data_IF_934293897491
#
_entry.id   IF_934293897491
#
_cell.length_a   1.000
_cell.length_b   1.000
_cell.length_c   1.000
_cell.angle_alpha   90.00
_cell.angle_beta   90.00
_cell.angle_gamma   90.00
#
_symmetry.space_group_name_H-M   'P 1'
#
loop_
_entity.id
_entity.type
_entity.pdbx_description
1 polymer ?
#
# COMPACT_ATOMS: atom_id res chain seq x y z
N UNK A 1 29.36 22.16 -9.68
CA UNK A 1 28.52 23.47 -9.16
C UNK A 1 27.01 22.69 -9.02
N UNK A 2 26.94 21.98 -7.63
CA UNK A 2 25.41 21.36 -7.04
C UNK A 2 24.67 22.59 -7.24
N UNK A 3 23.30 22.58 -8.08
CA UNK A 3 22.59 23.42 -7.60
C UNK A 3 21.74 22.21 -6.67
N UNK A 4 21.59 23.17 -5.66
CA UNK A 4 20.90 22.80 -4.34
C UNK A 4 19.53 22.62 -4.52
N UNK A 5 19.15 21.27 -4.80
CA UNK A 5 17.40 20.28 -5.10
C UNK A 5 17.22 20.27 -3.89
N UNK A 6 15.95 21.54 -3.23
CA UNK A 6 15.18 21.53 -1.76
C UNK A 6 14.07 20.52 -2.03
N UNK A 7 13.94 19.39 -1.50
CA UNK A 7 13.30 18.45 -1.30
C UNK A 7 12.06 18.97 -0.54
N UNK A 8 11.05 19.14 -1.15
CA UNK A 8 9.59 19.75 0.01
C UNK A 8 9.27 18.11 0.57
N UNK A 9 9.38 17.97 2.15
CA UNK A 9 9.16 16.54 3.30
C UNK A 9 7.73 17.15 3.75
N UNK A 10 7.62 18.70 3.80
CA UNK A 10 5.68 18.62 4.51
C UNK A 10 5.77 20.77 4.13
N UNK A 11 4.74 21.20 4.82
CA UNK A 11 4.70 22.31 3.85
C UNK A 11 5.55 23.26 5.15
N UNK A 12 6.17 23.61 3.90
CA UNK A 12 7.31 24.98 4.56
C UNK A 12 8.47 24.40 4.63
N UNK A 13 8.34 22.54 4.85
CA UNK A 13 9.90 22.13 5.04
C UNK A 13 10.44 21.55 4.10
N UNK A 14 11.48 22.42 3.58
CA UNK A 14 12.73 21.40 2.81
C UNK A 14 14.07 21.01 2.90
N UNK A 15 14.43 19.71 2.46
CA UNK A 15 15.56 19.27 2.93
C UNK A 15 16.40 19.48 1.66
N UNK A 16 17.61 19.62 1.67
CA UNK A 16 18.66 19.59 0.99
C UNK A 16 18.93 18.51 0.20
N UNK A 17 18.49 18.12 -1.01
CA UNK A 17 19.01 16.70 -1.88
C UNK A 17 17.75 16.58 -3.11
N UNK A 18 18.29 15.79 -3.74
CA UNK A 18 17.27 15.40 -4.77
C UNK A 18 15.89 14.68 -4.32
N UNK A 19 14.76 14.62 -4.41
CA UNK A 19 13.69 13.65 -4.40
C UNK A 19 13.66 12.25 -4.96
N UNK A 20 13.99 11.21 -3.73
CA UNK A 20 13.99 10.25 -4.39
C UNK A 20 12.14 9.67 -4.01
N UNK A 21 11.75 9.04 -5.19
CA UNK A 21 10.24 8.68 -5.22
C UNK A 21 10.48 7.33 -5.00
N UNK A 22 8.94 6.88 -4.65
CA UNK A 22 8.41 5.43 -4.56
C UNK A 22 8.43 4.96 -5.77
N UNK A 23 9.21 4.49 -6.45
CA UNK A 23 9.13 3.61 -7.55
C UNK A 23 8.92 1.66 -7.46
N UNK A 24 7.52 1.01 -7.66
CA UNK A 24 8.03 -0.16 -7.10
C UNK A 24 8.01 -1.12 -8.50
N UNK A 25 8.27 -2.12 -8.77
CA UNK A 25 8.54 -2.99 -9.53
C UNK A 25 7.26 -3.80 -9.59
N UNK A 26 6.63 -3.15 -10.93
CA UNK A 26 5.00 -3.79 -11.36
C UNK A 26 5.30 -4.93 -12.12
N UNK A 27 5.37 -6.25 -11.83
CA UNK A 27 5.18 -7.55 -12.13
C UNK A 27 3.89 -7.66 -13.61
N UNK A 28 4.12 -8.24 -14.55
CA UNK A 28 3.44 -8.96 -15.54
C UNK A 28 1.96 -8.78 -14.87
N UNK A 29 2.21 -10.07 -13.90
CA UNK A 29 0.69 -10.12 -13.08
C UNK A 29 -0.37 -8.93 -12.26
N UNK A 30 0.22 -7.76 -12.20
CA UNK A 30 -0.45 -6.38 -11.70
C UNK A 30 -0.74 -5.90 -12.66
N UNK A 31 -0.20 -6.01 -14.26
CA UNK A 31 -0.78 -4.92 -15.10
C UNK A 31 -1.88 -6.23 -16.10
N UNK A 32 -1.36 -7.10 -15.71
CA UNK A 32 -2.37 -8.05 -16.58
C UNK A 32 -3.97 -8.28 -15.52
N UNK A 33 -3.68 -8.15 -14.25
CA UNK A 33 -5.14 -7.84 -13.18
C UNK A 33 -5.68 -6.34 -13.53
N UNK A 34 -4.91 -5.15 -13.63
CA UNK A 34 -5.19 -4.09 -13.61
C UNK A 34 -6.06 -3.99 -15.13
N UNK A 35 -5.08 -4.81 -16.29
CA UNK A 35 -5.62 -4.90 -17.41
C UNK A 35 -7.08 -4.90 -17.61
N UNK A 36 -7.66 -6.39 -17.44
CA UNK A 36 -8.70 -6.92 -17.33
C UNK A 36 -9.84 -6.27 -16.15
N UNK A 37 -9.37 -5.90 -15.36
CA UNK A 37 -10.37 -4.76 -14.68
C UNK A 37 -10.85 -3.37 -15.14
N UNK A 38 -9.76 -2.83 -16.12
CA UNK A 38 -9.97 -1.44 -16.39
C UNK A 38 -10.64 -2.27 -17.72
N UNK A 39 -10.63 -2.88 -18.43
CA UNK A 39 -11.57 -3.76 -19.38
C UNK A 39 -13.01 -3.92 -19.24
N UNK A 40 -13.07 -4.58 -18.34
CA UNK A 40 -14.56 -4.75 -17.49
C UNK A 40 -15.25 -3.80 -16.53
N UNK A 41 -14.34 -2.79 -16.24
CA UNK A 41 -14.72 -1.45 -15.42
C UNK A 41 -13.75 -0.57 -16.00
N UNK A 42 -14.52 0.12 -17.36
CA UNK A 42 -13.84 1.05 -17.22
C UNK A 42 -13.50 2.58 -16.56
N UNK A 43 -14.64 2.67 -16.21
CA UNK A 43 -15.12 3.88 -15.45
C UNK A 43 -14.61 3.69 -14.01
N UNK A 44 -14.49 2.66 -13.12
CA UNK A 44 -14.15 2.40 -11.92
C UNK A 44 -12.85 2.84 -11.21
N UNK A 45 -12.53 3.70 -10.61
CA UNK A 45 -11.24 3.91 -10.06
C UNK A 45 -10.80 2.41 -9.46
N UNK A 46 -9.65 1.85 -9.82
CA UNK A 46 -9.02 0.75 -9.26
C UNK A 46 -7.44 0.96 -8.75
N UNK A 47 -7.42 0.92 -7.89
CA UNK A 47 -5.69 0.95 -7.07
C UNK A 47 -5.26 -0.49 -6.86
N UNK A 48 -4.36 -0.77 -7.34
CA UNK A 48 -3.31 -1.90 -7.41
C UNK A 48 -1.95 -2.26 -6.81
N UNK A 49 -2.04 -3.03 -5.49
CA UNK A 49 -0.26 -2.85 -5.41
C UNK A 49 -0.23 -3.97 -4.52
N UNK A 50 1.19 -4.71 -3.69
CA UNK A 50 1.83 -5.69 -3.64
C UNK A 50 2.77 -5.59 -2.26
N UNK A 51 2.17 -6.50 -1.39
CA UNK A 51 3.27 -6.62 -0.48
C UNK A 51 4.84 -6.64 -0.25
N UNK A 52 4.97 -7.25 -1.26
CA UNK A 52 6.23 -7.80 -2.15
C UNK A 52 7.30 -6.28 -2.38
N UNK A 53 6.48 -5.30 -2.50
CA UNK A 53 7.17 -4.26 -2.76
C UNK A 53 7.55 -3.27 -1.49
N UNK A 54 7.21 -3.88 -0.24
CA UNK A 54 8.06 -3.52 1.32
C UNK A 54 9.22 -4.89 1.14
N UNK A 55 9.42 -5.77 0.99
CA UNK A 55 10.51 -6.72 0.97
C UNK A 55 11.79 -6.34 1.03
N UNK A 56 12.14 -5.46 0.34
CA UNK A 56 13.85 -4.38 0.35
C UNK A 56 14.13 -3.65 1.92
N UNK A 57 12.76 -3.65 2.60
CA UNK A 57 12.83 -2.92 3.98
C UNK A 57 12.23 -3.70 5.12
N UNK A 58 12.08 -5.09 4.99
CA UNK A 58 11.70 -6.16 6.00
C UNK A 58 12.96 -6.35 6.14
N UNK A 59 12.83 -7.31 7.52
CA UNK A 59 14.03 -8.51 8.35
C UNK A 59 13.69 -9.84 7.96
N UNK A 60 12.34 -9.90 8.20
CA UNK A 60 11.97 -11.28 8.14
C UNK A 60 10.68 -11.47 6.38
N UNK A 61 11.08 -12.04 5.86
CA UNK A 61 9.99 -12.09 4.05
C UNK A 61 9.16 -12.95 4.68
N UNK A 62 7.91 -12.54 4.28
CA UNK A 62 6.94 -13.21 4.28
C UNK A 62 7.19 -14.54 2.95
N UNK A 63 6.30 -15.67 3.58
CA UNK A 63 6.21 -16.82 2.48
C UNK A 63 4.98 -16.48 1.72
N UNK A 64 3.88 -15.70 2.04
CA UNK A 64 3.22 -15.54 1.33
C UNK A 64 2.52 -14.25 1.36
N UNK A 65 2.23 -13.77 0.12
CA UNK A 65 2.31 -12.06 -0.60
C UNK A 65 0.90 -11.49 -0.93
N UNK A 66 0.63 -10.63 -0.32
CA UNK A 66 -0.56 -9.89 -1.03
C UNK A 66 -1.11 -9.23 -2.35
N UNK A 67 -1.30 -9.51 -3.05
CA UNK A 67 -1.57 -8.58 -4.06
C UNK A 67 -2.94 -7.91 -3.42
N UNK A 68 -3.18 -6.49 -3.32
CA UNK A 68 -4.15 -5.97 -2.71
C UNK A 68 -5.12 -5.13 -3.53
N UNK A 69 -6.22 -5.21 -4.19
CA UNK A 69 -6.91 -4.26 -5.22
C UNK A 69 -8.19 -3.51 -4.37
N UNK A 70 -7.84 -2.31 -4.56
CA UNK A 70 -8.63 -1.62 -3.90
C UNK A 70 -9.96 -0.55 -4.91
N UNK A 71 -10.66 -0.37 -4.35
CA UNK A 71 -12.24 -0.65 -5.61
C UNK A 71 -12.73 0.50 -4.98
N UNK A 72 -13.83 1.59 -5.71
CA UNK A 72 -15.09 1.97 -5.05
C UNK A 72 -15.54 1.96 -4.12
N UNK A 73 -16.44 1.92 -3.03
CA UNK A 73 -17.38 1.77 -2.22
C UNK A 73 -18.08 1.15 -3.16
N UNK A 74 -19.07 0.14 -2.91
CA UNK A 74 -20.56 -0.97 -3.79
C UNK A 74 -19.84 -1.47 -4.91
N UNK A 75 -18.66 -1.17 -5.61
CA UNK A 75 -18.21 -2.04 -6.51
C UNK A 75 -17.64 -3.36 -6.51
N UNK A 76 -17.03 -3.17 -4.85
CA UNK A 76 -15.96 -4.08 -4.21
C UNK A 76 -16.25 -6.06 -4.43
N UNK A 77 -17.96 -6.09 -4.04
CA UNK A 77 -18.53 -7.71 -4.90
C UNK A 77 -18.84 -8.10 -6.20
N UNK A 78 -18.94 -6.88 -6.90
CA UNK A 78 -18.85 -7.06 -8.52
C UNK A 78 -17.25 -7.19 -8.53
N UNK A 79 -16.60 -6.58 -8.22
CA UNK A 79 -15.20 -6.88 -9.05
C UNK A 79 -14.42 -8.00 -7.93
N UNK A 80 -15.21 -8.85 -6.98
CA UNK A 80 -14.60 -10.16 -6.29
C UNK A 80 -15.34 -11.11 -7.07
N UNK A 81 -16.61 -11.35 -7.63
CA UNK A 81 -16.91 -11.93 -7.88
C UNK A 81 -16.73 -12.46 -9.40
N UNK A 82 -16.15 -11.32 -10.29
CA UNK A 82 -15.40 -11.44 -11.68
C UNK A 82 -14.09 -11.88 -11.19
N UNK A 83 -13.36 -11.22 -10.47
CA UNK A 83 -11.40 -12.03 -10.45
C UNK A 83 -12.19 -13.42 -9.82
N UNK A 84 -12.91 -13.52 -9.05
CA UNK A 84 -12.92 -14.84 -8.58
C UNK A 84 -13.34 -16.31 -9.41
N UNK A 85 -13.84 -15.46 -10.83
CA UNK A 85 -14.08 -16.62 -11.58
C UNK A 85 -13.10 -16.46 -12.36
N UNK A 86 -12.51 -15.81 -12.53
CA UNK A 86 -10.69 -15.92 -13.39
C UNK A 86 -9.02 -15.93 -12.89
N UNK A 87 -9.38 -16.08 -11.34
CA UNK A 87 -8.05 -16.87 -10.76
C UNK A 87 -8.34 -17.43 -8.99
N UNK A 88 -7.49 -17.98 -8.56
CA UNK A 88 -8.22 -18.71 -7.39
C UNK A 88 -7.53 -17.34 -6.02
N UNK A 89 -7.60 -17.80 -5.05
CA UNK A 89 -6.96 -17.51 -3.68
C UNK A 89 -7.90 -15.94 -4.03
N UNK A 90 -8.75 -15.45 -4.43
CA UNK A 90 -9.27 -14.21 -4.02
C UNK A 90 -10.44 -13.89 -2.99
N UNK A 91 -10.08 -12.84 -1.94
CA UNK A 91 -10.79 -12.44 -1.27
C UNK A 91 -11.39 -11.34 -0.78
N UNK A 92 -12.66 -11.14 -0.73
CA UNK A 92 -13.61 -9.82 -0.45
C UNK A 92 -13.27 -9.62 1.18
N UNK A 93 -12.19 -8.70 1.48
CA UNK A 93 -11.87 -7.79 2.90
C UNK A 93 -11.91 -8.52 3.92
N UNK A 94 -10.55 -9.78 3.94
CA UNK A 94 -10.99 -11.45 4.84
C UNK A 94 -10.51 -10.51 6.17
N UNK A 95 -11.10 -11.19 7.18
CA UNK A 95 -10.18 -11.40 8.29
C UNK A 95 -9.35 -12.19 8.64
N UNK A 96 -8.59 -11.80 9.65
CA UNK A 96 -7.41 -13.22 9.88
C UNK A 96 -7.36 -14.32 9.64
N UNK A 97 -8.45 -14.94 10.37
CA UNK A 97 -8.99 -16.31 10.59
C UNK A 97 -9.64 -16.85 9.04
N UNK A 98 -9.87 -16.11 8.40
CA UNK A 98 -10.27 -16.52 7.03
C UNK A 98 -9.21 -16.69 6.08
N UNK A 99 -8.27 -15.78 6.26
CA UNK A 99 -6.93 -15.70 5.27
C UNK A 99 -5.82 -17.26 6.37
N UNK A 100 -5.91 -17.08 7.40
CA UNK A 100 -5.34 -18.48 7.83
C UNK A 100 -6.01 -20.13 7.55
N UNK A 101 -6.89 -20.05 7.33
CA UNK A 101 -7.95 -21.21 7.12
C UNK A 101 -8.40 -21.62 5.58
N UNK A 102 -7.65 -19.95 4.64
CA UNK A 102 -8.73 -21.05 3.73
C UNK A 102 -7.51 -20.58 2.14
N UNK A 103 -6.59 -20.60 2.77
CA UNK A 103 -5.27 -20.24 1.78
C UNK A 103 -4.95 -21.34 1.48
N UNK A 104 -5.40 -21.72 0.26
CA UNK A 104 -4.78 -23.02 -0.52
C UNK A 104 -3.58 -22.88 -0.59
N UNK A 105 -2.35 -23.79 -1.01
CA UNK A 105 -0.77 -23.47 -0.88
C UNK A 105 -0.22 -22.69 -1.73
N UNK A 106 -1.21 -21.44 -2.44
CA UNK A 106 -0.52 -20.65 -3.34
C UNK A 106 0.43 -19.56 -2.31
N UNK A 107 1.28 -18.71 -3.13
CA UNK A 107 2.13 -18.06 -2.23
C UNK A 107 1.55 -16.52 -2.68
N UNK A 108 0.43 -16.34 -3.04
CA UNK A 108 0.31 -15.34 -3.78
C UNK A 108 -1.82 -15.49 -3.33
N UNK A 109 -1.99 -14.08 -2.56
CA UNK A 109 -3.35 -13.82 -2.34
C UNK A 109 -3.81 -12.80 -3.13
N UNK A 110 -5.24 -12.35 -3.62
CA UNK A 110 -5.57 -11.29 -4.56
C UNK A 110 -6.67 -11.14 -2.92
N UNK A 111 -6.41 -9.43 -2.37
CA UNK A 111 -7.39 -8.99 -2.04
C UNK A 111 -7.86 -7.88 -2.31
N UNK A 112 -9.35 -7.92 -2.18
CA UNK A 112 -10.06 -6.83 -2.72
C UNK A 112 -11.31 -6.05 -0.98
N UNK A 113 -10.50 -5.09 -1.09
CA UNK A 113 -11.26 -4.08 -0.24
C UNK A 113 -11.43 -2.66 -1.14
N UNK A 114 -12.41 -1.64 -0.18
CA UNK A 114 -12.58 -0.50 -0.33
C UNK A 114 -11.42 0.23 -0.63
N UNK A 115 -11.29 1.20 -1.96
CA UNK A 115 -10.57 2.37 -1.91
C UNK A 115 -10.75 3.53 -1.37
N UNK A 116 -9.89 4.27 -0.24
CA UNK A 116 -11.07 5.26 0.64
C UNK A 116 -10.48 6.92 -0.01
N UNK A 117 -11.66 7.30 -0.13
CA UNK A 117 -11.80 8.48 -0.78
C UNK A 117 -10.83 10.08 -0.48
N UNK A 118 -9.85 10.16 -1.38
CA UNK A 118 -8.73 11.15 -1.04
C UNK A 118 -6.87 10.53 -0.90
N UNK A 119 -7.44 8.96 -1.05
CA UNK A 119 -6.09 8.20 -0.86
C UNK A 119 -4.60 8.86 -1.62
N UNK A 120 -4.03 9.03 -1.00
CA UNK A 120 -3.08 9.24 -1.80
C UNK A 120 -2.60 8.34 -2.95
N UNK A 121 -3.13 8.35 -4.24
CA UNK A 121 -2.36 7.42 -5.08
C UNK A 121 -1.37 8.13 -6.30
N UNK A 122 -0.64 7.33 -7.05
CA UNK A 122 0.01 7.45 -8.44
C UNK A 122 0.04 6.78 -9.57
N UNK A 123 -0.05 7.19 -10.97
CA UNK A 123 0.23 6.63 -11.33
C UNK A 123 1.66 6.11 -12.48
N UNK A 124 1.96 4.69 -12.74
CA UNK A 124 3.24 4.59 -13.32
C UNK A 124 2.79 3.58 -14.48
N UNK A 125 2.95 3.98 -15.40
CA UNK A 125 2.71 3.10 -16.77
C UNK A 125 1.33 2.73 -16.89
N UNK A 126 0.77 3.77 -16.83
CA UNK A 126 -0.65 3.82 -16.81
C UNK A 126 -1.67 2.91 -15.73
N UNK A 127 -1.40 2.44 -14.42
CA UNK A 127 -1.71 2.11 -13.64
C UNK A 127 -1.69 2.94 -12.91
N UNK A 128 -2.51 2.99 -11.76
CA UNK A 128 -2.76 3.54 -10.94
C UNK A 128 -2.78 2.59 -9.39
N UNK A 129 -1.48 3.10 -8.56
CA UNK A 129 -1.12 2.35 -7.66
C UNK A 129 -0.89 3.26 -6.46
N UNK A 130 -0.66 2.81 -5.38
CA UNK A 130 -0.39 4.09 -4.21
C UNK A 130 0.69 4.72 -4.03
N UNK A 131 0.67 5.73 -3.28
CA UNK A 131 1.49 6.07 -3.06
C UNK A 131 2.21 5.54 -1.62
N UNK A 132 3.64 5.67 -1.15
CA UNK A 132 4.57 5.47 0.34
C UNK A 132 3.14 5.82 0.89
N UNK A 133 3.18 6.73 1.10
CA UNK A 133 2.25 7.46 2.51
C UNK A 133 1.28 6.78 2.41
N UNK A 134 0.33 6.28 1.64
CA UNK A 134 -0.47 5.31 1.82
C UNK A 134 0.07 4.18 2.79
N UNK A 135 0.55 3.32 1.62
CA UNK A 135 0.83 2.15 2.24
C UNK A 135 1.33 1.73 3.43
N UNK A 136 2.32 3.17 4.12
CA UNK A 136 2.65 3.21 5.58
C UNK A 136 1.66 3.32 6.59
N UNK A 137 0.45 4.20 5.95
CA UNK A 137 -0.50 4.54 6.62
C UNK A 137 -1.30 2.97 7.20
N UNK A 138 -1.65 2.37 5.74
CA UNK A 138 -2.33 1.10 5.77
C UNK A 138 -2.10 0.01 6.85
N UNK A 139 0.04 -0.07 6.23
CA UNK A 139 0.48 -0.94 7.53
C UNK A 139 0.29 -0.46 9.31
N UNK A 140 -0.15 0.97 9.50
CA UNK A 140 -0.61 1.11 10.73
C UNK A 140 -1.74 0.94 11.53
N UNK A 141 -2.68 0.65 10.21
CA UNK A 141 -4.40 0.94 10.80
C UNK A 141 -4.87 -0.67 10.30
N UNK A 142 -4.89 -1.53 9.24
CA UNK A 142 -5.37 -2.40 8.84
C UNK A 142 -4.21 -3.94 9.99
N UNK A 143 -4.03 -3.50 10.50
CA UNK A 143 -3.42 -4.25 11.42
C UNK A 143 -3.65 -6.32 11.47
N UNK A 144 -5.26 -6.35 11.46
CA UNK A 144 -5.55 -7.75 11.06
C UNK A 144 -5.13 -8.27 9.51
N UNK A 145 -5.31 -7.59 8.91
CA UNK A 145 -5.33 -7.72 7.08
C UNK A 145 -3.54 -8.26 7.07
N UNK A 146 -2.55 -7.01 7.79
CA UNK A 146 -1.34 -6.79 7.39
C UNK A 146 -0.60 -7.48 8.78
N UNK A 147 -0.77 -8.45 9.15
CA UNK A 147 -0.56 -9.06 10.89
C UNK A 147 0.85 -9.40 10.47
N UNK A 148 1.22 -10.02 9.43
CA UNK A 148 2.36 -10.33 8.85
C UNK A 148 3.78 -9.25 8.70
N UNK A 149 3.37 -8.27 9.20
CA UNK A 149 4.29 -6.90 8.84
C UNK A 149 4.32 -6.03 9.94
N UNK A 150 3.89 -6.91 11.09
CA UNK A 150 3.60 -6.18 12.32
C UNK A 150 5.07 -6.31 13.20
N UNK A 151 5.18 -5.30 14.50
CA UNK A 151 6.12 -5.94 15.25
C UNK A 151 7.83 -5.20 14.58
N UNK A 152 9.04 -5.78 14.87
CA UNK A 152 10.10 -5.93 14.06
C UNK A 152 10.20 -5.16 12.50
N UNK A 153 9.31 -5.93 11.70
CA UNK A 153 9.34 -6.08 10.42
C UNK A 153 8.50 -4.86 10.07
N UNK A 154 7.59 -4.15 10.93
CA UNK A 154 7.02 -2.65 10.22
C UNK A 154 7.66 -1.79 10.84
N UNK A 155 8.56 -1.88 12.20
CA UNK A 155 9.94 -1.00 12.55
C UNK A 155 10.84 -0.52 11.50
N UNK A 156 11.37 -1.96 10.98
CA UNK A 156 12.56 -1.91 9.94
C UNK A 156 11.75 -1.39 8.43
N UNK A 157 10.53 -1.46 8.38
CA UNK A 157 9.90 -1.18 6.94
C UNK A 157 10.05 0.56 7.15
N UNK A 158 9.54 0.82 8.29
CA UNK A 158 9.22 2.47 8.38
C UNK A 158 10.78 3.36 8.60
N UNK A 159 11.82 2.73 9.21
CA UNK A 159 13.12 3.23 9.26
C UNK A 159 13.39 3.12 8.05
N UNK A 160 13.59 2.58 7.04
CA UNK A 160 14.21 2.48 6.01
C UNK A 160 13.32 3.10 4.93
N UNK A 161 11.82 3.51 5.01
CA UNK A 161 11.32 4.18 3.71
C UNK A 161 11.41 5.48 4.37
N UNK A 162 11.69 6.09 5.45
CA UNK A 162 11.83 7.16 6.01
C UNK A 162 13.53 8.00 5.77
N UNK A 163 14.14 6.86 5.52
CA UNK A 163 16.14 6.55 5.24
C UNK A 163 16.13 7.39 4.01
N UNK A 164 15.60 6.23 2.97
CA UNK A 164 15.50 6.00 1.33
C UNK A 164 14.78 7.10 0.63
N UNK A 165 13.57 7.03 1.23
CA UNK A 165 12.81 7.65 0.51
C UNK A 165 12.55 8.98 0.60
N UNK A 166 12.02 9.49 -0.01
CA UNK A 166 10.74 11.07 0.28
C UNK A 166 9.92 10.51 0.78
N UNK A 167 9.36 11.19 2.13
CA UNK A 167 7.63 10.84 2.26
C UNK A 167 7.41 12.10 2.75
N UNK A 168 6.41 12.27 1.83
CA UNK A 168 5.63 13.70 2.62
C UNK A 168 4.78 13.32 3.91
N UNK A 169 5.37 14.32 4.87
CA UNK A 169 4.59 14.11 6.18
C UNK A 169 3.25 14.38 6.13
N UNK A 170 2.87 15.68 5.75
CA UNK A 170 1.14 15.98 5.56
C UNK A 170 1.00 15.23 4.91
N UNK A 171 1.10 14.73 3.66
CA UNK A 171 0.28 13.96 2.44
C UNK A 171 -0.17 12.32 3.54
N UNK A 172 0.73 11.79 4.34
CA UNK A 172 0.77 10.83 5.19
C UNK A 172 -0.28 11.58 6.10
N UNK A 173 0.25 11.85 7.10
CA UNK A 173 -1.26 12.51 8.36
C UNK A 173 -2.51 13.13 7.97
N UNK A 174 -2.85 13.82 6.21
CA UNK A 174 -3.78 13.79 6.13
C UNK A 174 -4.47 12.56 5.52
N UNK A 175 -4.15 11.89 5.17
CA UNK A 175 -4.30 10.83 4.98
C UNK A 175 -4.78 9.44 6.31
N UNK A 176 -4.15 9.07 7.31
CA UNK A 176 -4.31 8.82 8.06
C UNK A 176 -5.46 9.26 9.30
N UNK A 177 -5.82 10.85 8.86
CA UNK A 177 -6.97 11.74 9.62
C UNK A 177 -8.23 11.28 8.15
N UNK A 178 -7.99 10.62 7.00
CA UNK A 178 -9.36 10.20 6.83
C UNK A 178 -9.38 8.75 6.81
N UNK A 179 -9.03 8.51 7.47
CA UNK A 179 -8.39 6.86 8.25
C UNK A 179 -9.30 6.70 9.92
N UNK A 180 -9.42 8.05 10.12
CA UNK A 180 -9.86 8.48 11.52
C UNK A 180 -8.85 7.83 13.08
N UNK A 181 -7.49 7.59 12.31
CA UNK A 181 -6.52 7.48 12.95
C UNK A 181 -5.50 8.10 13.31
N UNK A 182 -5.16 9.61 12.61
CA UNK A 182 -4.55 10.60 12.86
C UNK A 182 -3.42 11.15 13.49
N UNK A 183 -3.83 10.56 15.18
CA UNK A 183 -3.07 11.13 16.50
C UNK A 183 -2.16 9.87 16.60
N UNK A 184 -3.02 8.32 16.40
CA UNK A 184 -2.66 7.41 16.72
C UNK A 184 -1.24 6.80 15.77
N UNK A 185 -1.23 7.34 14.33
CA UNK A 185 -0.67 7.52 13.35
C UNK A 185 0.69 7.99 14.18
N UNK A 186 0.59 9.20 14.02
CA UNK A 186 1.36 10.59 14.43
C UNK A 186 2.50 10.05 15.17
N UNK A 187 1.25 9.62 16.53
CA UNK A 187 2.32 8.72 17.84
C UNK A 187 3.14 7.83 17.16
N UNK A 188 2.27 6.68 16.68
CA UNK A 188 3.32 5.61 16.34
C UNK A 188 4.63 5.88 15.31
N UNK A 189 4.64 6.96 14.82
CA UNK A 189 5.78 6.78 13.86
C UNK A 189 6.97 7.70 14.62
N UNK A 190 6.79 8.77 15.46
CA UNK A 190 7.09 9.19 16.58
C UNK A 190 8.26 8.34 17.15
N UNK A 191 7.58 7.16 17.83
CA UNK A 191 8.18 6.05 18.87
C UNK A 191 8.97 5.35 17.92
N UNK A 192 8.72 5.04 16.66
CA UNK A 192 9.34 3.92 15.48
C UNK A 192 10.69 4.70 15.12
N UNK A 193 10.67 6.58 14.85
CA UNK A 193 11.88 6.98 14.06
C UNK A 193 12.86 7.74 15.41
N UNK A 194 12.29 7.79 16.61
CA UNK A 194 12.88 8.13 17.66
C UNK A 194 13.81 6.50 18.54
N UNK A 195 13.90 5.87 17.67
CA UNK A 195 14.32 4.85 18.67
C UNK A 195 15.92 4.67 18.09
#
# INVERSE_FOLDING_TARGET
>A
MEKGVMQRVGRGIYKLGQQKEFVPLLSEDHKAIYGILKEKFPYLDVCIWSTKWLVPWMLHIPFIHETIIEVEKGAEESVFYFLSSERENVFLNPKKDILDKYTKDSKERIIIKNLITGSPLQNMDDIQIPALEKILVDLLVDIELLSAYQGRDLESIFENAFRYITINRDKLLRYAGRRGKKESVEEKIKEILQQ
#
